data_IF_609862233530
#
_entry.id   IF_609862233530
#
_cell.length_a   1.000
_cell.length_b   1.000
_cell.length_c   1.000
_cell.angle_alpha   90.00
_cell.angle_beta   90.00
_cell.angle_gamma   90.00
#
_symmetry.space_group_name_H-M   'P 1'
#
loop_
_entity.id
_entity.type
_entity.pdbx_description
1 polymer ?
#
# COMPACT_ATOMS: atom_id res chain seq x y z
N UNK A 1 -5.87 11.41 -13.96
CA UNK A 1 -5.63 10.84 -12.64
C UNK A 1 -6.30 11.70 -11.72
N UNK A 2 -6.52 12.93 -11.37
CA UNK A 2 -7.92 13.56 -10.78
C UNK A 2 -9.33 13.61 -10.55
N UNK A 3 -9.86 13.02 -11.72
CA UNK A 3 -11.39 12.15 -11.50
C UNK A 3 -12.00 12.40 -10.61
N UNK A 4 -11.10 11.44 -9.26
CA UNK A 4 -11.89 10.94 -8.11
C UNK A 4 -11.48 11.90 -6.86
N UNK A 5 -10.89 13.11 -6.83
CA UNK A 5 -10.26 13.65 -5.97
C UNK A 5 -11.32 13.62 -4.51
N UNK A 6 -12.55 14.33 -5.54
CA UNK A 6 -13.24 15.03 -4.27
C UNK A 6 -13.99 13.37 -3.64
N UNK A 7 -13.87 12.15 -3.93
CA UNK A 7 -14.24 10.89 -3.19
C UNK A 7 -12.82 10.55 -1.97
N UNK A 8 -11.48 10.60 -2.72
CA UNK A 8 -10.54 10.68 -1.78
C UNK A 8 -10.55 11.20 -0.27
N UNK A 9 -10.81 12.68 -0.80
CA UNK A 9 -11.39 14.17 0.06
C UNK A 9 -12.09 13.30 1.28
N UNK A 10 -13.54 12.72 0.61
CA UNK A 10 -14.36 12.05 1.87
C UNK A 10 -14.06 10.76 2.51
N UNK A 11 -13.77 10.11 1.43
CA UNK A 11 -13.40 8.80 2.41
C UNK A 11 -12.50 8.33 2.87
N UNK A 12 -11.08 9.24 2.96
CA UNK A 12 -9.70 9.39 3.52
C UNK A 12 -10.19 10.89 4.12
N UNK A 13 -10.05 11.80 4.18
CA UNK A 13 -9.79 13.33 5.25
C UNK A 13 -11.25 13.46 5.88
N UNK A 14 -11.85 13.17 5.46
CA UNK A 14 -13.30 13.49 6.58
C UNK A 14 -13.89 12.63 7.34
N UNK A 15 -13.66 10.83 7.07
CA UNK A 15 -14.17 9.96 8.05
C UNK A 15 -12.57 9.88 9.10
N UNK A 16 -11.52 10.18 8.38
CA UNK A 16 -10.35 9.74 9.00
C UNK A 16 -10.70 11.54 10.32
N UNK A 17 -10.88 12.44 10.19
CA UNK A 17 -11.30 13.73 10.92
C UNK A 17 -12.68 12.76 12.21
N UNK A 18 -13.70 12.23 11.19
CA UNK A 18 -14.40 11.98 12.32
C UNK A 18 -14.10 11.00 13.56
N UNK A 19 -13.55 9.39 12.47
CA UNK A 19 -12.48 9.07 13.43
C UNK A 19 -11.73 9.69 14.60
N UNK A 20 -11.10 10.25 14.16
CA UNK A 20 -10.09 10.62 15.43
C UNK A 20 -10.60 11.87 16.19
N UNK A 21 -12.25 12.48 15.57
CA UNK A 21 -12.93 12.60 16.76
C UNK A 21 -13.91 11.95 18.14
N UNK A 22 -13.79 10.85 17.25
CA UNK A 22 -14.51 9.71 18.12
C UNK A 22 -13.55 8.63 19.00
N UNK A 23 -12.43 9.01 18.15
CA UNK A 23 -10.85 8.17 19.48
C UNK A 23 -10.86 9.11 20.60
N UNK A 24 -10.59 10.54 20.19
CA UNK A 24 -10.21 11.38 21.66
C UNK A 24 -11.32 11.66 22.51
N UNK A 25 -12.49 11.44 22.32
CA UNK A 25 -13.71 11.39 23.14
C UNK A 25 -14.01 9.88 24.12
N UNK A 26 -12.74 8.62 23.44
CA UNK A 26 -13.37 7.28 23.87
C UNK A 26 -12.21 7.11 24.67
N UNK A 27 -12.22 5.86 25.11
CA UNK A 27 -10.86 5.23 25.84
C UNK A 27 -10.25 3.47 25.20
N UNK A 28 -10.09 4.30 23.99
CA UNK A 28 -9.14 3.74 22.65
C UNK A 28 -7.57 3.72 23.38
N UNK A 29 -6.79 3.07 23.13
CA UNK A 29 -5.55 2.83 23.97
C UNK A 29 -4.37 2.54 22.75
N UNK A 30 -5.27 1.98 21.15
CA UNK A 30 -4.52 1.51 20.07
C UNK A 30 -5.49 2.08 18.68
N UNK A 31 -4.45 2.56 18.26
CA UNK A 31 -4.74 3.00 16.98
C UNK A 31 -3.74 2.23 15.86
N UNK A 32 -3.87 1.78 15.02
CA UNK A 32 -3.48 1.26 13.69
C UNK A 32 -4.31 1.23 12.33
N UNK A 33 -3.13 2.88 11.65
CA UNK A 33 -3.22 3.51 10.51
C UNK A 33 -2.97 2.59 9.33
N UNK A 34 -3.60 2.04 8.22
CA UNK A 34 -3.41 1.43 6.92
C UNK A 34 -3.15 2.49 6.14
N UNK A 35 -1.74 3.50 6.24
CA UNK A 35 -1.17 4.42 5.09
C UNK A 35 -0.29 3.61 3.92
N UNK A 36 0.57 4.50 3.18
CA UNK A 36 1.16 3.71 1.47
C UNK A 36 2.35 4.48 1.54
N UNK A 37 2.67 3.85 0.89
CA UNK A 37 4.26 3.90 0.27
C UNK A 37 3.96 4.88 -0.91
N UNK A 38 3.14 5.05 -0.89
CA UNK A 38 2.56 6.20 -2.23
C UNK A 38 2.76 8.16 -1.75
N UNK A 39 2.87 7.96 -0.41
CA UNK A 39 2.98 9.09 0.21
C UNK A 39 4.70 9.83 0.00
N UNK A 40 5.85 9.02 -0.04
CA UNK A 40 7.02 9.41 -0.56
C UNK A 40 6.75 9.77 -2.02
N UNK A 41 8.31 10.92 -2.48
CA UNK A 41 8.84 10.83 -3.94
C UNK A 41 9.26 10.03 -4.18
N UNK A 42 9.03 9.34 -5.85
CA UNK A 42 9.53 8.65 -6.39
C UNK A 42 11.10 8.55 -6.41
N UNK A 43 11.66 7.60 -5.85
CA UNK A 43 13.26 7.71 -5.66
C UNK A 43 14.03 6.44 -5.77
N UNK A 44 15.26 6.14 -6.33
CA UNK A 44 15.98 4.81 -6.63
C UNK A 44 16.71 4.16 -5.92
N UNK A 45 16.71 5.36 -4.60
CA UNK A 45 16.87 4.71 -3.20
C UNK A 45 16.17 4.43 -2.37
N UNK A 46 16.52 2.91 -1.30
CA UNK A 46 15.18 2.42 -0.30
C UNK A 46 14.55 3.47 0.34
N UNK A 47 13.16 3.46 0.30
CA UNK A 47 12.50 4.44 1.13
C UNK A 47 12.71 4.36 2.90
N UNK A 48 12.86 5.27 3.51
CA UNK A 48 12.90 4.98 5.03
C UNK A 48 11.99 6.36 5.47
N UNK A 49 11.47 5.55 6.73
CA UNK A 49 10.37 6.25 7.49
C UNK A 49 10.69 7.86 7.80
N UNK A 50 11.96 7.96 7.43
CA UNK A 50 12.52 10.02 7.82
C UNK A 50 12.43 10.87 6.67
N UNK A 51 12.29 10.04 5.85
CA UNK A 51 11.97 10.48 4.04
C UNK A 51 11.04 11.99 4.18
N UNK A 52 11.48 12.85 3.53
CA UNK A 52 10.56 13.74 2.94
C UNK A 52 9.23 13.27 2.62
N UNK A 53 7.75 13.86 3.30
CA UNK A 53 6.78 12.81 1.86
C UNK A 53 6.13 13.93 1.16
N UNK A 54 6.32 13.62 0.32
CA UNK A 54 6.11 14.04 -1.58
C UNK A 54 5.36 13.40 -2.20
N UNK A 55 4.29 13.49 -2.53
CA UNK A 55 3.46 12.42 -3.34
C UNK A 55 3.31 13.16 -4.11
N UNK A 56 3.25 12.07 -5.67
CA UNK A 56 3.07 12.43 -6.65
C UNK A 56 1.16 12.03 -7.10
N UNK A 57 0.49 12.23 -6.47
CA UNK A 57 -0.31 11.34 -6.79
C UNK A 57 -1.85 11.83 -5.94
N UNK A 58 -2.75 12.00 -5.65
CA UNK A 58 -4.01 12.88 -5.09
C UNK A 58 -4.12 11.87 -3.45
N UNK A 59 -4.29 10.33 -3.87
CA UNK A 59 -3.91 9.14 -3.05
C UNK A 59 -3.53 9.48 -2.09
N UNK A 60 -2.09 9.64 -2.25
CA UNK A 60 -1.26 9.66 -1.33
C UNK A 60 -0.70 10.97 -0.42
N UNK A 61 -1.25 11.75 -1.68
CA UNK A 61 -1.65 13.41 -0.38
C UNK A 61 -2.49 13.66 0.55
N UNK A 62 -3.50 12.48 -0.15
CA UNK A 62 -4.57 12.86 1.01
C UNK A 62 -4.18 11.45 2.75
N UNK A 63 -3.27 10.55 2.20
CA UNK A 63 -2.57 10.07 3.52
C UNK A 63 -1.68 10.46 3.94
N UNK A 64 -0.85 11.76 3.23
CA UNK A 64 -0.14 12.55 4.22
C UNK A 64 -0.76 13.48 4.92
N UNK A 65 -1.71 13.85 4.51
CA UNK A 65 -2.50 14.52 5.51
C UNK A 65 -3.14 13.60 6.55
N UNK A 66 -3.73 12.77 6.62
CA UNK A 66 -4.16 11.86 7.75
C UNK A 66 -3.49 11.45 8.57
N UNK A 67 -1.66 10.64 7.90
CA UNK A 67 -0.58 10.66 8.87
C UNK A 67 -0.33 11.99 10.17
N UNK A 68 -0.48 13.48 9.40
CA UNK A 68 -0.46 14.66 10.07
C UNK A 68 -1.47 14.68 10.92
N UNK A 69 -2.49 14.26 10.89
CA UNK A 69 -3.73 14.95 11.34
C UNK A 69 -3.61 13.81 12.47
N UNK A 70 -3.44 12.93 12.52
CA UNK A 70 -3.55 12.06 13.73
C UNK A 70 -2.14 11.96 14.31
N UNK A 71 -1.31 12.41 13.87
CA UNK A 71 0.03 12.67 14.97
C UNK A 71 -0.27 13.81 15.93
N UNK A 72 -1.37 14.82 15.08
CA UNK A 72 -1.21 16.33 15.72
C UNK A 72 -1.93 16.30 16.62
N UNK A 73 -3.39 14.94 16.23
CA UNK A 73 -4.75 14.65 17.15
C UNK A 73 -3.98 14.24 18.68
N UNK A 74 -3.33 12.77 18.57
CA UNK A 74 -3.64 11.88 19.38
C UNK A 74 -1.92 12.64 20.44
N UNK A 75 -1.04 13.01 19.88
CA UNK A 75 0.01 13.29 20.82
C UNK A 75 -0.52 14.01 22.30
N UNK A 76 -1.33 14.37 22.62
CA UNK A 76 -1.59 15.23 23.95
C UNK A 76 -2.42 13.55 24.44
N UNK A 77 -2.42 12.63 23.91
CA UNK A 77 -3.88 11.51 24.67
C UNK A 77 -2.99 10.73 24.89
N UNK A 78 -4.04 9.55 25.27
CA UNK A 78 -3.36 8.30 25.82
C UNK A 78 -3.28 7.15 25.11
N UNK A 79 -3.88 7.40 23.71
CA UNK A 79 -3.96 6.61 22.64
C UNK A 79 -2.57 6.65 21.66
N UNK A 80 -2.21 5.60 21.92
CA UNK A 80 -0.72 5.33 21.04
C UNK A 80 -1.23 4.60 19.48
N UNK A 81 -0.54 5.34 18.66
CA UNK A 81 -0.62 4.99 17.66
C UNK A 81 0.31 4.38 16.80
N UNK A 82 0.24 2.91 15.41
CA UNK A 82 0.95 2.84 14.66
C UNK A 82 0.80 3.33 13.50
N UNK A 83 1.62 3.95 12.79
CA UNK A 83 0.83 4.11 11.00
C UNK A 83 1.96 3.61 9.93
N UNK A 84 1.29 2.37 9.39
CA UNK A 84 1.72 1.28 8.69
C UNK A 84 1.78 1.85 7.32
N UNK A 85 3.25 2.00 6.65
CA UNK A 85 3.11 2.58 5.38
C UNK A 85 3.19 1.34 4.10
N UNK A 86 2.11 0.91 3.76
CA UNK A 86 1.79 -0.38 2.88
C UNK A 86 2.62 -0.13 1.04
N UNK A 87 3.89 -1.26 1.15
CA UNK A 87 3.91 -0.77 -0.64
C UNK A 87 2.98 -2.04 -1.21
N UNK A 88 3.27 -2.33 -2.21
CA UNK A 88 2.04 -3.10 -3.09
C UNK A 88 1.63 -4.36 -2.22
N UNK A 89 0.81 -4.40 -1.80
CA UNK A 89 0.32 -5.52 -1.28
C UNK A 89 -0.04 -6.92 -2.51
N UNK A 90 -0.07 -7.94 -2.29
CA UNK A 90 -0.39 -9.69 -3.20
C UNK A 90 -0.44 -10.22 -2.76
N UNK A 91 -1.24 -11.25 -3.33
CA UNK A 91 -1.86 -12.22 -2.56
C UNK A 91 -2.72 -12.58 -2.21
N UNK A 92 -2.98 -14.06 -1.60
CA UNK A 92 -4.61 -14.18 -0.90
C UNK A 92 -3.95 -14.64 0.48
N UNK A 93 -5.34 -15.15 0.81
CA UNK A 93 -5.56 -15.82 2.48
C UNK A 93 -5.99 -17.60 2.24
N UNK A 94 -5.22 -18.22 1.42
CA UNK A 94 -5.61 -19.35 0.35
C UNK A 94 -6.50 -19.83 1.69
N UNK A 95 -5.54 -20.22 3.34
CA UNK A 95 -6.49 -21.44 3.63
C UNK A 95 -8.80 -20.72 4.49
N UNK A 96 -8.18 -19.58 3.82
CA UNK A 96 -9.76 -18.58 3.93
C UNK A 96 -10.38 -18.59 3.11
N UNK A 97 -9.88 -18.54 1.53
CA UNK A 97 -10.04 -18.48 0.19
C UNK A 97 -10.81 -16.83 0.40
N UNK A 98 -9.82 -16.08 0.69
CA UNK A 98 -10.12 -14.71 0.79
C UNK A 98 -9.12 -14.16 0.40
N UNK A 99 -9.32 -13.21 -1.17
CA UNK A 99 -8.58 -12.77 -2.12
C UNK A 99 -8.66 -11.28 -2.80
N UNK A 100 -8.22 -10.57 -2.92
CA UNK A 100 -8.76 -9.15 -3.69
C UNK A 100 -9.68 -9.34 -4.78
N UNK A 101 -10.61 -9.01 -4.94
CA UNK A 101 -11.49 -8.22 -5.72
C UNK A 101 -12.01 -7.04 -6.24
N UNK A 102 -11.78 -6.94 -7.18
CA UNK A 102 -11.56 -5.38 -7.87
C UNK A 102 -12.42 -5.39 -9.72
N UNK A 103 -13.64 -4.41 -9.71
CA UNK A 103 -14.54 -4.54 -10.74
C UNK A 103 -14.60 -2.82 -10.91
N UNK A 104 -13.90 -2.30 -12.18
CA UNK A 104 -12.57 -2.80 -12.96
C UNK A 104 -11.58 -3.32 -11.71
N UNK A 105 -10.36 -3.94 -12.24
CA UNK A 105 -9.32 -4.33 -11.72
C UNK A 105 -8.39 -3.48 -11.82
N UNK A 106 -7.44 -2.73 -11.36
CA UNK A 106 -6.59 -1.94 -11.51
C UNK A 106 -4.72 -2.42 -11.15
N UNK A 107 -5.04 -3.70 -9.84
CA UNK A 107 -3.84 -4.19 -9.78
C UNK A 107 -3.51 -5.10 -10.56
N UNK A 108 -2.17 -4.58 -10.90
CA UNK A 108 -0.84 -5.15 -12.16
C UNK A 108 -1.12 -6.90 -12.02
N UNK A 109 -1.08 -7.61 -10.90
CA UNK A 109 -0.82 -8.92 -10.47
C UNK A 109 -2.32 -9.79 -10.83
N UNK A 110 -3.12 -9.25 -10.16
CA UNK A 110 -4.69 -9.50 -11.31
C UNK A 110 -5.09 -9.35 -12.63
N UNK A 111 -4.54 -8.09 -12.59
CA UNK A 111 -4.57 -8.49 -14.58
C UNK A 111 -3.48 -9.00 -15.23
N UNK A 112 -2.46 -9.40 -14.61
CA UNK A 112 -1.91 -10.47 -15.48
C UNK A 112 -2.49 -11.63 -15.70
N UNK A 113 -2.66 -12.12 -14.34
CA UNK A 113 -3.73 -13.76 -14.17
C UNK A 113 -4.45 -13.59 -14.80
N UNK A 114 -5.41 -12.68 -14.75
CA UNK A 114 -6.56 -12.70 -15.67
C UNK A 114 -6.72 -12.51 -17.35
N UNK A 115 -5.74 -12.05 -17.24
CA UNK A 115 -5.39 -11.75 -19.27
C UNK A 115 -4.63 -13.26 -19.35
N UNK A 116 -3.68 -13.88 -18.64
CA UNK A 116 -3.50 -15.02 -19.25
C UNK A 116 -4.31 -16.10 -18.97
N UNK A 117 -5.34 -16.20 -18.08
CA UNK A 117 -6.52 -17.12 -18.16
C UNK A 117 -7.75 -16.69 -19.07
N UNK A 118 -7.72 -15.46 -19.54
CA UNK A 118 -8.61 -15.32 -20.42
C UNK A 118 -7.61 -15.34 -21.85
N UNK A 119 -6.53 -15.76 -22.26
CA UNK A 119 -5.33 -15.12 -23.64
C UNK A 119 -5.72 -14.08 -24.16
N UNK A 120 -5.81 -12.88 -22.94
CA UNK A 120 -5.39 -11.55 -23.79
C UNK A 120 -4.42 -10.83 -23.65
N UNK A 121 -4.18 -10.17 -24.39
CA UNK A 121 -2.94 -9.29 -24.69
C UNK A 121 -2.82 -8.46 -23.13
N UNK A 122 -1.74 -8.69 -22.94
CA UNK A 122 -0.84 -7.68 -21.21
C UNK A 122 -0.57 -6.40 -22.36
N UNK A 123 -0.76 -4.67 -21.18
CA UNK A 123 -0.21 -4.08 -21.72
C UNK A 123 0.84 -3.17 -21.24
N UNK A 124 1.54 -3.15 -21.67
CA UNK A 124 2.89 -2.46 -20.10
C UNK A 124 2.86 -1.07 -20.68
N UNK A 125 2.47 -0.23 -19.47
CA UNK A 125 2.34 0.97 -19.24
C UNK A 125 3.79 2.37 -18.99
N UNK A 126 4.44 2.13 -20.21
CA UNK A 126 5.99 2.67 -20.78
C UNK A 126 7.36 1.46 -20.10
N UNK A 127 7.85 1.98 -21.10
CA UNK A 127 9.43 0.86 -21.11
C UNK A 127 10.20 1.54 -20.84
N UNK A 128 10.22 3.20 -20.31
CA UNK A 128 11.52 4.10 -20.91
C UNK A 128 12.02 4.45 -19.07
N UNK A 129 11.87 3.30 -18.47
CA UNK A 129 12.33 3.99 -16.66
C UNK A 129 13.72 3.32 -16.85
N UNK A 130 14.33 4.27 -16.12
CA UNK A 130 16.06 3.97 -16.08
C UNK A 130 16.22 2.44 -14.95
N UNK A 131 16.05 1.59 -15.38
CA UNK A 131 15.48 0.31 -15.25
C UNK A 131 16.30 -1.02 -16.19
N UNK A 132 16.56 -2.30 -15.65
CA UNK A 132 17.56 -2.90 -16.25
C UNK A 132 16.79 -3.08 -17.23
N UNK A 133 15.16 -3.40 -17.11
CA UNK A 133 14.29 -3.95 -18.72
C UNK A 133 13.53 -2.85 -18.93
N UNK A 134 13.62 -1.83 -18.74
CA UNK A 134 12.88 -0.40 -19.38
C UNK A 134 11.40 0.06 -18.56
N UNK A 135 11.53 -1.30 -17.95
CA UNK A 135 9.93 -1.21 -16.84
C UNK A 135 9.62 -0.60 -15.31
N UNK A 136 8.67 -0.23 -15.55
CA UNK A 136 8.40 0.02 -13.67
C UNK A 136 8.94 -0.83 -12.93
N UNK A 137 9.77 -0.99 -11.51
CA UNK A 137 10.13 -1.52 -10.32
C UNK A 137 9.23 -1.09 -9.38
N UNK A 138 8.75 -2.33 -8.51
CA UNK A 138 8.02 -2.06 -7.40
C UNK A 138 8.27 -3.34 -6.18
N UNK A 139 7.83 -2.50 -5.26
CA UNK A 139 8.73 -3.57 -3.91
C UNK A 139 7.03 -4.30 -3.23
N UNK A 140 6.52 -5.84 -3.72
CA UNK A 140 5.79 -6.41 -3.09
C UNK A 140 5.50 -7.22 -1.65
N UNK A 141 4.53 -6.80 -1.01
CA UNK A 141 4.36 -8.11 0.41
C UNK A 141 3.24 -8.97 0.15
N UNK A 142 3.43 -9.55 0.69
CA UNK A 142 1.96 -10.86 0.64
C UNK A 142 1.10 -10.32 1.92
N UNK A 143 -0.03 -10.04 1.74
CA UNK A 143 -0.90 -10.09 2.66
C UNK A 143 -1.09 -10.76 4.06
N UNK A 144 0.19 -11.98 3.90
CA UNK A 144 0.13 -12.72 5.09
C UNK A 144 0.99 -11.49 6.27
N UNK A 145 1.93 -11.04 5.29
CA UNK A 145 3.25 -10.78 5.90
C UNK A 145 2.52 -9.38 6.65
N UNK A 146 1.82 -7.95 5.93
CA UNK A 146 0.86 -7.14 6.15
C UNK A 146 0.38 -7.84 7.58
N UNK A 147 -0.62 -8.77 7.58
CA UNK A 147 -1.67 -9.01 8.81
C UNK A 147 -0.52 -9.29 9.77
N UNK A 148 0.74 -10.14 9.57
CA UNK A 148 1.75 -10.22 10.77
C UNK A 148 2.39 -9.02 11.05
N UNK A 149 2.33 -8.00 10.10
CA UNK A 149 3.06 -6.56 10.49
C UNK A 149 1.73 -5.50 11.54
N UNK A 150 1.13 -5.71 10.62
CA UNK A 150 -0.58 -5.08 11.87
C UNK A 150 -0.62 -5.99 13.39
N UNK A 151 -0.42 -7.25 13.38
CA UNK A 151 -0.53 -7.78 14.90
C UNK A 151 0.73 -7.54 15.60
N UNK A 152 1.93 -7.37 15.36
CA UNK A 152 3.15 -6.90 15.87
C UNK A 152 3.09 -5.75 16.11
N UNK A 153 2.44 -4.94 15.07
CA UNK A 153 1.99 -3.10 15.45
C UNK A 153 1.55 -2.69 16.80
N UNK A 154 0.29 -3.92 17.02
CA UNK A 154 -0.35 -4.16 18.06
C UNK A 154 0.03 -4.41 19.46
N UNK A 155 0.63 -5.29 19.42
CA UNK A 155 2.12 -5.75 20.61
C UNK A 155 3.02 -5.27 20.59
N UNK A 156 3.83 -4.10 19.64
CA UNK A 156 4.64 -3.39 19.87
C UNK A 156 4.40 -1.63 21.03
N UNK A 157 2.76 -1.65 20.57
CA UNK A 157 2.27 -0.48 21.34
C UNK A 157 2.10 -0.64 22.75
N UNK A 158 2.47 -1.94 23.10
CA UNK A 158 2.17 -2.28 24.64
C UNK A 158 3.25 -1.56 25.59
N UNK A 159 4.45 -1.92 25.36
CA UNK A 159 5.88 -1.46 25.44
C UNK A 159 6.50 -0.10 25.31
N UNK A 160 6.05 0.37 24.10
CA UNK A 160 6.55 1.10 23.06
C UNK A 160 5.47 2.66 23.17
N UNK A 161 6.52 3.53 22.50
CA UNK A 161 5.48 4.52 22.17
C UNK A 161 4.98 4.67 20.52
N UNK A 162 4.52 5.76 20.24
CA UNK A 162 3.39 5.91 18.91
C UNK A 162 4.62 5.84 17.83
N UNK A 163 4.38 5.07 16.51
CA UNK A 163 5.72 4.95 15.60
C UNK A 163 4.87 4.85 14.34
N UNK A 164 5.79 5.11 13.04
CA UNK A 164 5.75 5.05 11.95
C UNK A 164 6.31 3.85 11.38
N UNK A 165 5.85 2.96 10.69
CA UNK A 165 6.21 1.60 10.09
C UNK A 165 6.79 1.06 8.36
N UNK A 166 7.36 1.46 7.62
CA UNK A 166 7.46 0.69 6.21
C UNK A 166 7.09 -0.82 6.16
N UNK A 167 5.85 -1.34 5.28
CA UNK A 167 5.42 -2.50 5.07
C UNK A 167 6.04 -3.10 3.86
N UNK A 168 7.06 -3.62 3.55
CA UNK A 168 7.47 -3.97 2.01
C UNK A 168 8.29 -5.29 2.34
N UNK A 169 8.42 -6.12 1.45
CA UNK A 169 8.95 -7.00 1.58
C UNK A 169 11.07 -7.09 1.31
N UNK A 170 11.34 -5.76 1.48
CA UNK A 170 12.84 -5.44 0.80
C UNK A 170 13.05 -6.08 -0.43
N UNK A 171 12.05 -6.70 -1.81
CA UNK A 171 12.38 -7.48 -2.71
C UNK A 171 11.80 -6.85 -3.65
N UNK A 172 12.43 -6.44 -4.69
CA UNK A 172 11.53 -5.31 -5.70
C UNK A 172 11.93 -6.37 -7.35
N UNK A 173 10.33 -5.55 -7.93
CA UNK A 173 10.30 -6.80 -8.68
C UNK A 173 9.65 -5.45 -9.94
N UNK A 174 10.47 -5.90 -11.27
CA UNK A 174 10.03 -5.10 -12.46
C UNK A 174 8.66 -5.42 -13.02
N UNK A 175 7.77 -5.08 -14.06
CA UNK A 175 6.97 -5.22 -14.62
C UNK A 175 6.42 -6.39 -15.39
N UNK A 176 8.12 -6.76 -16.38
CA UNK A 176 8.41 -7.60 -17.40
C UNK A 176 8.61 -8.88 -16.30
N UNK A 177 9.22 -8.79 -14.99
CA UNK A 177 9.81 -10.02 -14.44
C UNK A 177 8.73 -10.89 -13.58
N UNK A 178 7.57 -9.62 -12.97
CA UNK A 178 6.30 -10.00 -12.58
C UNK A 178 5.67 -10.80 -14.17
N UNK A 179 5.59 -10.49 -15.03
CA UNK A 179 4.63 -11.24 -16.14
C UNK A 179 5.40 -12.66 -16.45
N UNK A 180 6.92 -12.73 -16.72
CA UNK A 180 7.94 -13.42 -16.74
C UNK A 180 7.80 -14.33 -15.54
N UNK A 181 7.39 -14.28 -14.33
CA UNK A 181 7.20 -14.82 -13.57
C UNK A 181 5.52 -15.82 -13.10
N UNK A 182 4.87 -15.21 -13.52
CA UNK A 182 3.16 -15.77 -13.61
C UNK A 182 3.38 -16.18 -15.17
N UNK A 183 3.82 -15.93 -16.16
CA UNK A 183 4.21 -16.87 -17.43
C UNK A 183 5.19 -18.63 -17.13
N UNK A 184 6.13 -18.26 -16.16
CA UNK A 184 6.36 -19.65 -15.85
C UNK A 184 5.12 -20.62 -14.71
N UNK A 185 4.82 -19.83 -13.67
CA UNK A 185 3.76 -20.41 -12.90
C UNK A 185 2.66 -21.50 -13.56
N UNK A 186 2.24 -20.23 -14.86
CA UNK A 186 0.91 -20.67 -15.53
C UNK A 186 1.12 -21.49 -16.65
N UNK A 187 2.59 -21.36 -17.14
CA UNK A 187 2.65 -22.31 -18.11
C UNK A 187 2.27 -22.15 -19.08
N UNK A 188 2.16 -20.55 -19.45
CA UNK A 188 1.31 -19.89 -20.51
C UNK A 188 2.71 -19.01 -21.45
N UNK A 189 2.57 -18.97 -22.35
CA UNK A 189 3.25 -17.64 -22.78
C UNK A 189 2.21 -16.70 -22.57
N UNK A 190 2.92 -15.44 -22.96
CA UNK A 190 2.85 -13.72 -22.42
C UNK A 190 2.56 -13.55 -24.01
N UNK A 191 1.26 -12.37 -24.33
CA UNK A 191 0.99 -11.91 -25.01
C UNK A 191 0.71 -10.80 -25.17
N UNK A 192 2.09 -10.30 -25.31
CA UNK A 192 2.84 -8.51 -24.89
C UNK A 192 2.07 -7.28 -25.67
#
# INVERSE_FOLDING_TARGET
VDKKINKYIANNIHATNSLLKIIRSSNVKKFIFSSTASVYKNSNLPLSENMLLKSNNSYGRTKIINEKKIIKSLKKTKTKYCILRFFNVSGCLRKYKIGEFHSPETHLIPIIINSFLKNKKISIYGNQYKTPDGTCIRDYIHIDDVLKGITKSIKYLEKNNSEIFNLGSNNSFSVLEIINKCSKLLKINPSI
#
